data_IF_964355985378
#
_entry.id   IF_964355985378
#
_cell.length_a   1.000
_cell.length_b   1.000
_cell.length_c   1.000
_cell.angle_alpha   90.00
_cell.angle_beta   90.00
_cell.angle_gamma   90.00
#
_symmetry.space_group_name_H-M   'P 1'
#
loop_
_entity.id
_entity.type
_entity.pdbx_description
1 polymer ?
#
# COMPACT_ATOMS: atom_id res chain seq x y z
N UNK A 1 -12.28 -5.79 -13.17
CA UNK A 1 -11.29 -4.82 -13.75
C UNK A 1 -10.57 -4.58 -12.88
N UNK A 2 -9.19 -4.63 -13.18
CA UNK A 2 -8.09 -3.47 -12.77
C UNK A 2 -7.66 -2.33 -12.57
N UNK A 3 -7.68 -1.43 -11.90
CA UNK A 3 -7.35 0.32 -11.76
C UNK A 3 -5.88 0.74 -12.81
N UNK A 4 -5.90 1.69 -13.43
CA UNK A 4 -5.63 2.28 -14.11
C UNK A 4 -4.28 3.20 -13.76
N UNK A 5 -2.98 3.07 -14.28
CA UNK A 5 -1.78 3.87 -13.49
C UNK A 5 -1.99 5.17 -13.67
N UNK A 6 -2.94 5.66 -15.33
CA UNK A 6 -3.23 6.62 -15.95
C UNK A 6 -4.12 7.39 -15.30
N UNK A 7 -5.02 6.47 -14.80
CA UNK A 7 -6.01 7.29 -14.06
C UNK A 7 -5.48 8.03 -12.52
N UNK A 8 -4.54 6.90 -11.99
CA UNK A 8 -4.16 7.22 -10.55
C UNK A 8 -3.46 9.01 -11.20
N UNK A 9 -2.35 9.12 -12.10
CA UNK A 9 -1.15 10.02 -12.45
C UNK A 9 -2.36 11.06 -12.87
N UNK A 10 -3.78 10.95 -13.18
CA UNK A 10 -4.39 12.32 -13.35
C UNK A 10 -5.03 12.98 -12.09
N UNK A 11 -5.32 11.85 -10.91
CA UNK A 11 -5.97 12.49 -9.65
C UNK A 11 -4.78 12.97 -8.97
N UNK A 12 -3.62 12.53 -9.13
CA UNK A 12 -2.27 13.34 -8.48
C UNK A 12 -1.72 14.75 -9.00
N UNK A 13 -2.16 14.81 -10.37
CA UNK A 13 -1.52 16.01 -10.93
C UNK A 13 -2.99 17.29 -10.64
N UNK A 14 -4.55 16.47 -10.49
CA UNK A 14 -5.64 17.28 -10.24
C UNK A 14 -5.29 18.04 -8.70
N UNK A 15 -4.69 17.06 -7.75
CA UNK A 15 -4.56 17.40 -6.47
C UNK A 15 -3.17 17.96 -6.15
N UNK A 16 -2.53 18.79 -7.16
CA UNK A 16 -1.50 19.15 -7.41
C UNK A 16 -0.19 18.64 -6.42
N UNK A 17 -0.27 17.29 -6.55
CA UNK A 17 0.86 16.31 -5.84
C UNK A 17 1.90 15.49 -6.88
N UNK A 18 2.85 16.22 -6.91
CA UNK A 18 4.36 16.07 -7.36
C UNK A 18 5.33 14.47 -6.97
N UNK A 19 5.57 14.11 -7.68
CA UNK A 19 6.09 12.27 -7.42
C UNK A 19 7.21 12.15 -8.46
N UNK A 20 8.01 11.37 -8.12
CA UNK A 20 9.68 11.29 -8.60
C UNK A 20 8.93 9.66 -9.24
N UNK A 21 9.44 9.15 -10.59
CA UNK A 21 9.00 7.82 -11.16
C UNK A 21 10.45 7.03 -11.10
N UNK A 22 10.59 5.56 -10.15
CA UNK A 22 11.59 5.00 -10.31
C UNK A 22 10.79 3.48 -11.62
N UNK A 23 11.68 4.02 -12.65
CA UNK A 23 11.80 2.84 -13.75
C UNK A 23 12.49 1.31 -13.46
N UNK A 24 11.90 0.73 -13.16
CA UNK A 24 12.67 -0.99 -12.58
C UNK A 24 11.81 -2.37 -13.46
N UNK A 25 12.78 -3.28 -13.50
CA UNK A 25 11.96 -4.40 -13.67
C UNK A 25 10.99 -5.03 -12.55
N UNK A 26 10.03 -5.57 -13.16
CA UNK A 26 9.02 -6.61 -12.41
C UNK A 26 9.89 -7.11 -11.21
N UNK A 27 9.19 -6.75 -10.09
CA UNK A 27 9.49 -6.94 -8.71
C UNK A 27 8.70 -8.33 -8.09
N UNK A 28 9.35 -9.54 -7.71
CA UNK A 28 8.68 -10.83 -7.46
C UNK A 28 8.70 -10.80 -6.29
N UNK A 29 9.46 -9.77 -5.57
CA UNK A 29 9.88 -10.32 -4.05
C UNK A 29 10.72 -9.30 -3.74
N UNK A 30 10.71 -9.62 -1.80
CA UNK A 30 11.23 -8.55 -0.99
C UNK A 30 13.10 -8.52 -1.40
N UNK A 31 13.47 -9.72 -2.15
CA UNK A 31 14.96 -9.60 -2.26
C UNK A 31 15.05 -8.52 -3.51
N UNK A 32 14.27 -8.54 -4.08
CA UNK A 32 14.66 -8.29 -5.49
C UNK A 32 14.45 -6.30 -5.57
N UNK A 33 13.13 -6.22 -4.61
CA UNK A 33 13.31 -5.16 -4.40
C UNK A 33 14.39 -4.41 -3.37
N UNK A 34 14.99 -4.95 -2.84
CA UNK A 34 16.23 -4.99 -1.67
C UNK A 34 17.42 -4.58 -2.64
N UNK A 35 17.91 -5.15 -4.12
CA UNK A 35 18.74 -5.25 -4.61
C UNK A 35 18.78 -4.01 -5.27
N UNK A 36 17.09 -3.87 -6.14
CA UNK A 36 17.43 -2.35 -6.74
C UNK A 36 16.83 -1.26 -6.24
N UNK A 37 16.63 -1.06 -5.00
CA UNK A 37 16.05 -0.37 -3.94
C UNK A 37 17.11 0.50 -2.99
N UNK A 38 18.06 -0.34 -2.69
CA UNK A 38 19.01 -0.09 -1.69
C UNK A 38 19.17 1.13 -1.14
N UNK A 39 19.57 1.67 -2.42
CA UNK A 39 20.94 3.77 -2.73
C UNK A 39 19.74 4.48 -3.24
N UNK A 40 18.40 3.81 -3.18
CA UNK A 40 17.11 5.48 -3.30
C UNK A 40 16.54 5.77 -1.97
N UNK A 41 16.93 6.80 -2.10
CA UNK A 41 16.19 7.42 -1.24
C UNK A 41 14.68 7.21 -0.41
N UNK A 42 14.22 7.04 0.46
CA UNK A 42 12.84 7.10 1.06
C UNK A 42 12.14 6.00 1.62
N UNK A 43 11.33 5.89 2.31
CA UNK A 43 10.99 5.18 2.99
C UNK A 43 10.37 3.64 2.24
N UNK A 44 10.77 2.38 2.11
CA UNK A 44 10.12 1.27 1.87
C UNK A 44 9.50 0.76 2.52
N UNK A 45 7.94 0.91 1.70
CA UNK A 45 6.26 0.03 2.50
C UNK A 45 5.76 -1.09 2.60
N UNK A 46 5.83 -1.74 3.46
CA UNK A 46 5.03 -3.13 2.93
C UNK A 46 3.14 -2.97 3.50
N UNK A 47 2.55 -3.25 2.52
CA UNK A 47 1.08 -3.21 2.53
C UNK A 47 0.57 -4.46 2.74
N UNK A 48 -0.21 -4.10 3.90
CA UNK A 48 -1.05 -5.96 3.80
C UNK A 48 -2.26 -5.19 3.86
N UNK A 49 -3.14 -6.19 2.98
CA UNK A 49 -4.12 -6.44 2.92
C UNK A 49 -5.29 -7.58 3.80
N UNK A 50 -5.68 -6.91 5.18
CA UNK A 50 -6.40 -8.24 5.59
C UNK A 50 -7.59 -8.18 5.54
N UNK A 51 -8.39 -9.09 6.35
CA UNK A 51 -9.52 -9.26 6.78
C UNK A 51 -10.18 -9.47 8.29
N UNK A 52 -11.36 -9.86 9.12
CA UNK A 52 -11.48 -10.33 9.66
C UNK A 52 -12.07 -11.63 10.02
N UNK A 53 -12.19 -12.32 10.99
CA UNK A 53 -12.90 -13.38 11.15
C UNK A 53 -14.13 -13.82 10.13
N UNK A 54 -14.92 -12.95 10.13
CA UNK A 54 -16.20 -12.94 9.04
C UNK A 54 -16.17 -12.78 7.89
N UNK A 55 -14.73 -12.15 7.30
CA UNK A 55 -14.53 -11.68 6.14
C UNK A 55 -15.68 -10.27 5.64
N UNK A 56 -16.04 -9.68 6.64
CA UNK A 56 -17.04 -8.16 6.82
C UNK A 56 -16.02 -7.14 6.41
N UNK A 57 -14.88 -7.22 7.20
CA UNK A 57 -14.36 -5.48 7.10
C UNK A 57 -12.84 -6.27 6.67
N UNK A 58 -12.29 -5.00 6.47
CA UNK A 58 -11.36 -4.89 5.58
C UNK A 58 -10.44 -3.87 5.75
N UNK A 59 -9.24 -3.75 5.79
CA UNK A 59 -8.22 -3.33 6.42
C UNK A 59 -6.67 -3.34 5.54
N UNK A 60 -6.68 -2.04 5.11
CA UNK A 60 -5.02 -2.21 4.79
C UNK A 60 -4.12 -1.35 5.63
N UNK A 61 -2.81 -2.20 6.00
CA UNK A 61 -1.83 -2.36 6.53
C UNK A 61 -0.74 -1.43 6.11
N UNK A 62 -0.35 -0.55 6.47
CA UNK A 62 0.71 0.46 5.78
C UNK A 62 1.85 0.39 7.02
N UNK A 63 2.99 -0.41 6.59
CA UNK A 63 4.26 -0.38 7.59
C UNK A 63 5.34 -0.32 7.02
N UNK A 64 6.59 -0.72 7.84
CA UNK A 64 8.14 -0.46 7.29
C UNK A 64 8.37 -1.93 6.33
N UNK A 65 8.95 -2.03 5.21
CA UNK A 65 9.02 -3.37 4.74
C UNK A 65 9.93 -4.47 5.16
N UNK A 66 10.85 -3.91 5.93
CA UNK A 66 11.47 -4.96 6.88
C UNK A 66 10.66 -5.41 8.50
N UNK A 67 9.55 -4.76 8.53
CA UNK A 67 9.24 -5.19 10.13
C UNK A 67 7.76 -6.55 9.80
N UNK A 68 8.03 -7.15 10.63
CA UNK A 68 7.09 -8.61 10.49
C UNK A 68 6.06 -8.01 11.64
N UNK A 69 4.65 -7.63 10.98
CA UNK A 69 3.40 -7.62 12.39
C UNK A 69 3.27 -8.85 12.61
N UNK A 70 3.16 -8.62 13.77
CA UNK A 70 2.47 -10.14 14.65
C UNK A 70 0.60 -9.94 14.97
N UNK A 71 -0.22 -10.91 13.35
CA UNK A 71 -0.95 -10.66 13.44
C UNK A 71 -2.33 -10.68 14.80
N UNK A 72 -2.14 -11.43 15.26
CA UNK A 72 -2.77 -12.00 17.15
C UNK A 72 -2.77 -10.73 17.70
N UNK A 73 -1.69 -9.79 17.49
CA UNK A 73 -1.10 -9.19 18.59
C UNK A 73 -2.10 -7.80 18.24
N UNK A 74 -2.21 -7.64 16.53
CA UNK A 74 -2.88 -6.47 16.39
C UNK A 74 -4.30 -6.40 16.22
N UNK A 75 -4.95 -7.59 15.96
CA UNK A 75 -6.51 -8.09 15.95
C UNK A 75 -6.77 -7.71 17.52
N UNK A 76 -6.18 -8.63 18.48
CA UNK A 76 -6.25 -8.22 19.96
C UNK A 76 -6.39 -6.63 20.47
N UNK A 77 -5.34 -5.85 19.72
CA UNK A 77 -5.38 -4.04 20.10
C UNK A 77 -6.68 -3.89 19.54
N UNK A 78 -7.07 -4.34 18.50
CA UNK A 78 -8.32 -3.92 17.59
C UNK A 78 -9.54 -4.47 17.83
N UNK A 79 -9.94 -5.26 19.04
CA UNK A 79 -10.45 -5.82 19.90
C UNK A 79 -11.26 -6.51 18.83
N UNK A 80 -10.69 -7.37 17.77
CA UNK A 80 -10.67 -8.64 16.58
C UNK A 80 -10.64 -9.87 17.45
N UNK A 81 -11.04 -11.00 16.66
CA UNK A 81 -11.48 -12.09 17.25
C UNK A 81 -10.28 -12.88 16.46
N UNK A 82 -9.89 -12.09 15.26
CA UNK A 82 -8.74 -12.47 14.08
C UNK A 82 -8.64 -11.79 13.09
N UNK A 83 -7.41 -11.78 12.33
CA UNK A 83 -7.09 -11.00 11.48
C UNK A 83 -6.01 -12.27 10.53
N UNK A 84 -6.88 -11.90 9.04
CA UNK A 84 -5.74 -12.92 8.35
C UNK A 84 -5.67 -12.12 6.85
N UNK A 85 -4.92 -12.69 5.98
CA UNK A 85 -4.22 -12.02 4.93
C UNK A 85 -6.34 -11.93 3.74
N UNK A 86 -6.38 -11.12 3.07
CA UNK A 86 -7.37 -11.16 2.17
C UNK A 86 -6.73 -12.03 1.40
N UNK A 87 -7.98 -12.53 0.39
CA UNK A 87 -7.87 -13.31 -0.93
C UNK A 87 -7.73 -12.52 -2.19
N UNK A 88 -6.55 -12.61 -3.21
CA UNK A 88 -6.77 -11.97 -4.48
C UNK A 88 -8.02 -11.29 -4.85
N UNK A 89 -8.82 -12.13 -4.63
CA UNK A 89 -10.45 -11.85 -5.17
C UNK A 89 -10.89 -10.33 -4.42
N UNK A 90 -11.05 -10.82 -3.40
CA UNK A 90 -11.08 -9.49 -2.12
C UNK A 90 -9.90 -8.26 -2.58
N UNK A 91 -8.99 -8.45 -2.59
CA UNK A 91 -7.41 -7.32 -2.99
C UNK A 91 -8.69 -6.36 -4.70
N UNK A 92 -8.78 -7.59 -5.83
CA UNK A 92 -9.22 -7.32 -6.94
C UNK A 92 -10.51 -6.20 -6.82
N UNK A 93 -11.50 -6.95 -5.89
CA UNK A 93 -12.90 -6.04 -5.51
C UNK A 93 -12.83 -5.15 -4.81
N UNK A 94 -11.84 -4.85 -3.82
CA UNK A 94 -12.01 -3.59 -2.76
C UNK A 94 -11.16 -2.33 -3.54
N UNK A 95 -10.11 -2.30 -3.76
CA UNK A 95 -8.72 -1.88 -4.22
C UNK A 95 -8.45 -1.91 -5.80
N UNK A 96 -8.96 -2.98 -6.42
CA UNK A 96 -8.79 -3.11 -8.00
C UNK A 96 -7.32 -3.22 -8.08
N UNK A 97 -6.58 -3.57 -7.64
CA UNK A 97 -5.27 -3.61 -8.34
C UNK A 97 -4.73 -6.03 -8.24
N UNK A 98 -3.99 -5.68 -8.92
CA UNK A 98 -2.90 -6.96 -8.91
C UNK A 98 -2.69 -7.54 -7.30
N UNK A 99 -2.20 -8.87 -6.84
CA UNK A 99 -0.95 -9.05 -6.12
C UNK A 99 0.31 -8.55 -6.57
N UNK A 100 0.97 -7.74 -5.42
CA UNK A 100 2.59 -7.24 -5.37
C UNK A 100 2.28 -6.06 -5.55
N UNK A 101 1.28 -5.06 -5.85
CA UNK A 101 0.62 -3.84 -6.71
C UNK A 101 0.15 -3.13 -5.79
N UNK A 102 -0.21 -3.31 -4.60
CA UNK A 102 -1.00 -2.72 -3.59
C UNK A 102 -0.04 -1.53 -3.00
N UNK A 103 -0.66 -0.12 -2.67
CA UNK A 103 -0.18 1.18 -2.38
C UNK A 103 -1.32 1.50 -1.32
N UNK A 104 -1.03 2.66 -0.47
CA UNK A 104 -1.91 3.34 0.09
C UNK A 104 -2.74 4.13 -1.24
N UNK A 105 -2.24 4.41 -2.55
CA UNK A 105 -2.25 5.09 -3.22
C UNK A 105 -4.15 4.02 -4.02
N UNK A 106 -4.14 2.80 -3.95
CA UNK A 106 -5.13 1.71 -4.49
C UNK A 106 -6.25 2.09 -3.72
N UNK A 107 -5.98 3.00 -2.39
CA UNK A 107 -7.59 3.13 -1.49
C UNK A 107 -8.25 4.37 -2.61
N UNK A 108 -8.01 5.00 -3.48
CA UNK A 108 -8.65 5.55 -4.40
C UNK A 108 -9.92 5.00 -5.03
N UNK A 109 -9.56 4.00 -5.51
CA UNK A 109 -10.58 2.46 -5.79
C UNK A 109 -11.72 2.23 -4.91
N UNK A 110 -11.39 3.06 -3.66
CA UNK A 110 -12.30 2.40 -2.72
C UNK A 110 -13.42 3.57 -2.79
N UNK A 111 -14.40 3.28 -3.55
CA UNK A 111 -15.18 4.65 -3.39
C UNK A 111 -16.26 5.00 -2.23
N UNK A 112 -16.54 3.64 -2.07
CA UNK A 112 -17.74 3.28 -0.92
C UNK A 112 -16.99 3.48 0.44
N UNK A 113 -15.42 3.06 0.54
CA UNK A 113 -14.56 3.12 1.54
C UNK A 113 -15.10 2.62 2.67
N UNK A 114 -15.02 0.96 2.27
CA UNK A 114 -15.22 0.21 2.50
C UNK A 114 -14.08 -0.63 3.15
N UNK A 115 -12.52 -0.04 3.38
CA UNK A 115 -11.45 -0.47 3.75
C UNK A 115 -11.38 0.50 4.74
N UNK A 116 -10.68 0.23 5.51
CA UNK A 116 -10.02 0.82 6.85
C UNK A 116 -8.60 0.90 6.31
N UNK A 117 -7.80 2.43 6.61
CA UNK A 117 -6.61 2.53 6.63
C UNK A 117 -5.85 2.32 7.99
N UNK A 118 -4.78 1.71 8.19
CA UNK A 118 -3.77 1.53 9.70
C UNK A 118 -2.95 1.59 9.38
N UNK A 119 -2.15 2.83 9.46
CA UNK A 119 -0.90 3.48 9.50
C UNK A 119 0.20 2.88 10.48
N UNK A 120 1.21 2.04 10.34
CA UNK A 120 2.40 1.97 11.53
C UNK A 120 2.82 3.43 12.01
N UNK A 121 2.64 3.69 13.35
CA UNK A 121 3.22 4.51 13.71
C UNK A 121 4.89 4.78 13.68
N UNK A 122 5.59 3.67 13.21
CA UNK A 122 7.16 3.74 12.73
C UNK A 122 7.12 4.29 11.55
N UNK A 123 6.12 4.40 10.51
CA UNK A 123 6.58 5.02 9.48
C UNK A 123 6.51 6.48 9.40
N UNK A 124 5.52 6.52 10.47
CA UNK A 124 5.41 8.62 10.56
C UNK A 124 6.73 9.41 10.22
N UNK A 125 7.61 9.09 10.92
CA UNK A 125 8.98 9.90 10.86
C UNK A 125 10.06 9.52 9.49
N UNK A 126 8.86 9.23 8.34
CA UNK A 126 9.67 9.11 6.99
C UNK A 126 9.54 10.27 6.55
N UNK A 127 10.08 10.91 5.93
CA UNK A 127 9.74 11.99 4.93
C UNK A 127 9.58 11.83 3.01
N UNK A 128 9.80 10.52 2.86
CA UNK A 128 9.99 10.32 1.59
C UNK A 128 9.39 8.89 1.50
N UNK A 129 8.41 8.44 0.69
CA UNK A 129 7.66 7.15 0.83
C UNK A 129 7.47 6.99 -0.94
N UNK A 130 7.68 4.94 -0.80
CA UNK A 130 7.48 4.15 -1.94
C UNK A 130 6.12 4.00 -2.42
N UNK A 131 5.92 4.57 -3.35
CA UNK A 131 4.39 4.11 -3.93
C UNK A 131 4.24 2.90 -4.98
N UNK A 132 3.68 1.82 -4.96
CA UNK A 132 3.28 0.97 -6.48
C UNK A 132 2.24 1.92 -6.91
N UNK A 133 2.44 2.15 -8.41
CA UNK A 133 1.46 3.03 -8.56
C UNK A 133 0.59 1.87 -9.58
N UNK A 134 -0.33 1.10 -9.07
CA UNK A 134 -0.66 -0.50 -9.83
C UNK A 134 -0.55 -1.52 -10.59
N UNK A 135 1.08 -0.84 -10.36
CA UNK A 135 1.80 -2.09 -11.40
C UNK A 135 3.02 -2.37 -10.41
N UNK A 136 4.14 -3.17 -10.82
CA UNK A 136 5.06 -3.62 -9.66
C UNK A 136 6.36 -3.26 -10.59
N UNK A 137 6.49 -2.56 -12.03
CA UNK A 137 7.68 -2.15 -12.80
C UNK A 137 7.70 -1.08 -12.63
N UNK A 138 7.44 0.14 -11.65
CA UNK A 138 7.57 1.42 -11.34
C UNK A 138 7.61 1.68 -9.92
N UNK A 139 7.99 2.30 -9.09
CA UNK A 139 8.03 3.02 -7.96
C UNK A 139 7.73 4.26 -8.11
N UNK A 140 7.16 5.19 -7.27
CA UNK A 140 6.35 6.57 -7.30
C UNK A 140 7.11 6.63 -5.84
N UNK A 141 7.59 7.93 -5.93
CA UNK A 141 8.19 8.52 -4.74
C UNK A 141 7.59 9.52 -4.16
N UNK A 142 6.65 9.84 -3.02
CA UNK A 142 5.87 10.87 -2.81
C UNK A 142 6.20 11.33 -1.42
N UNK A 143 6.21 12.91 -1.08
CA UNK A 143 6.69 13.30 -0.13
C UNK A 143 5.28 13.17 1.36
N UNK A 144 6.28 12.99 2.41
CA UNK A 144 5.61 12.58 3.92
C UNK A 144 3.81 13.58 3.37
N UNK A 145 4.03 15.18 3.30
CA UNK A 145 2.26 15.96 3.02
C UNK A 145 2.10 15.33 2.41
N UNK A 146 2.69 15.10 0.96
CA UNK A 146 1.57 14.55 -0.07
C UNK A 146 0.58 13.19 -0.31
N UNK A 147 1.53 12.27 0.35
CA UNK A 147 1.54 10.93 1.14
C UNK A 147 0.51 10.83 1.71
N UNK A 148 0.28 12.01 2.96
CA UNK A 148 -0.78 11.99 4.07
C UNK A 148 -2.08 13.03 3.39
N UNK A 149 -1.83 13.51 2.49
CA UNK A 149 -2.75 14.24 2.12
C UNK A 149 -3.66 13.56 0.77
N UNK A 150 -2.83 12.41 0.37
CA UNK A 150 -3.94 11.92 -0.96
C UNK A 150 -4.91 11.05 0.22
#
# INVERSE_FOLDING_TARGET
MLADKQKLAAVLTQLNIEYDVIEHPALHGSLDADELMVNRPGTRLKNLFLRDNEGKRHFLVITAHDKQLDLKSLAKQQGLSRLGFASNERLAKYLKVAPGCVSMLSLMNDKQRDVTLWLDQDIWFGDLFHCHPFENSQTWLLTKPDFFFF
#
